data_IF_090989010840
#
_entry.id   IF_090989010840
#
_cell.length_a   1.000
_cell.length_b   1.000
_cell.length_c   1.000
_cell.angle_alpha   90.00
_cell.angle_beta   90.00
_cell.angle_gamma   90.00
#
_symmetry.space_group_name_H-M   'P 1'
#
loop_
_entity.id
_entity.type
_entity.pdbx_description
1 polymer ?
#
# COMPACT_ATOMS: atom_id res chain seq x y z
N UNK A 1 31.18 -7.97 10.85
CA UNK A 1 30.72 -6.38 10.48
C UNK A 1 28.98 -7.26 9.64
N UNK A 2 28.38 -7.00 10.30
CA UNK A 2 26.77 -6.99 9.82
C UNK A 2 26.05 -6.03 9.69
N UNK A 3 26.14 -5.48 8.09
CA UNK A 3 25.19 -4.43 7.44
C UNK A 3 24.04 -5.21 7.86
N UNK A 4 23.09 -4.83 8.09
CA UNK A 4 21.68 -4.99 8.50
C UNK A 4 21.10 -3.92 7.07
N UNK A 5 20.88 -4.78 6.21
CA UNK A 5 20.58 -4.42 5.00
C UNK A 5 18.74 -3.63 5.38
N UNK A 6 18.84 -2.55 5.83
CA UNK A 6 16.95 -2.22 6.50
C UNK A 6 16.60 -2.33 4.77
N UNK A 7 15.62 -3.03 4.44
CA UNK A 7 15.06 -3.43 3.48
C UNK A 7 13.78 -1.92 3.29
N UNK A 8 13.76 -1.87 1.95
CA UNK A 8 12.91 -0.88 1.60
C UNK A 8 11.32 -1.34 0.63
N UNK A 9 10.48 -1.07 0.85
CA UNK A 9 9.40 -1.30 0.50
C UNK A 9 9.15 0.40 -0.36
N UNK A 10 9.10 0.10 -1.80
CA UNK A 10 8.20 1.27 -2.41
C UNK A 10 6.82 0.50 -2.98
N UNK A 11 6.15 1.13 -2.62
CA UNK A 11 4.32 1.11 -2.77
C UNK A 11 3.59 2.16 -3.86
N UNK A 12 3.17 1.31 -4.87
CA UNK A 12 2.32 2.29 -5.35
C UNK A 12 1.13 1.84 -5.38
N UNK A 13 0.07 3.02 -5.03
CA UNK A 13 -1.52 2.63 -4.50
C UNK A 13 -2.18 3.86 -4.69
N UNK A 14 -3.76 3.60 -4.45
CA UNK A 14 -4.48 4.57 -4.97
C UNK A 14 -4.74 5.00 -6.51
N UNK A 15 -4.50 3.64 -7.47
CA UNK A 15 -5.06 3.88 -8.55
C UNK A 15 -6.28 4.24 -9.09
N UNK A 16 -6.67 5.36 -9.54
CA UNK A 16 -8.41 5.72 -9.43
C UNK A 16 -7.77 6.21 -11.15
N UNK A 17 -8.73 6.15 -12.48
CA UNK A 17 -8.79 6.51 -13.47
C UNK A 17 -10.01 7.51 -13.31
N UNK A 18 -9.76 8.05 -14.50
CA UNK A 18 -10.45 9.18 -15.13
C UNK A 18 -10.76 9.54 -16.63
N UNK A 19 -11.46 10.17 -17.12
CA UNK A 19 -11.86 10.38 -18.47
C UNK A 19 -11.58 9.21 -19.43
N UNK A 20 -11.27 8.08 -18.88
CA UNK A 20 -12.08 6.83 -20.09
C UNK A 20 -12.47 6.89 -20.53
N UNK A 21 -12.71 6.19 -21.90
CA UNK A 21 -13.97 6.09 -23.10
C UNK A 21 -14.38 4.82 -22.39
N UNK A 22 -15.68 4.66 -22.07
CA UNK A 22 -16.38 3.19 -21.53
C UNK A 22 -16.44 2.41 -22.29
N UNK A 23 -15.53 0.79 -22.45
CA UNK A 23 -15.79 -0.48 -23.23
C UNK A 23 -16.12 -1.44 -22.19
N UNK A 24 -17.23 -1.82 -22.53
CA UNK A 24 -18.20 -2.83 -21.72
C UNK A 24 -17.62 -4.33 -21.74
N UNK A 25 -16.79 -4.47 -23.11
CA UNK A 25 -16.08 -5.83 -23.69
C UNK A 25 -15.01 -5.46 -23.57
N UNK A 26 -13.96 -4.57 -22.44
CA UNK A 26 -12.58 -4.82 -22.15
C UNK A 26 -12.75 -4.89 -20.48
N UNK A 27 -11.60 -5.18 -20.38
CA UNK A 27 -11.07 -4.44 -19.26
C UNK A 27 -9.66 -3.96 -18.72
N UNK A 28 -9.32 -3.47 -17.75
CA UNK A 28 -8.46 -2.40 -17.56
C UNK A 28 -7.24 -3.38 -16.95
N UNK A 29 -6.02 -3.46 -16.56
CA UNK A 29 -4.90 -3.67 -16.39
C UNK A 29 -3.82 -2.64 -16.24
N UNK A 30 -3.37 -2.26 -15.29
CA UNK A 30 -1.83 -1.55 -15.29
C UNK A 30 -0.86 -2.48 -14.80
N UNK A 31 0.34 -2.18 -15.35
CA UNK A 31 1.23 -2.93 -14.74
C UNK A 31 2.57 -2.14 -14.74
N UNK A 32 3.18 -2.27 -13.70
CA UNK A 32 4.46 -1.38 -13.54
C UNK A 32 5.97 -2.14 -13.47
N UNK A 33 6.87 -1.35 -14.19
CA UNK A 33 7.78 -2.32 -14.33
C UNK A 33 9.45 -1.76 -13.68
N UNK A 34 9.74 -2.14 -12.51
CA UNK A 34 10.79 -1.82 -12.07
C UNK A 34 12.15 -3.18 -11.99
N UNK A 35 13.26 -2.44 -12.67
CA UNK A 35 14.42 -3.57 -12.66
C UNK A 35 14.33 -4.74 -13.49
N UNK A 36 13.31 -4.45 -14.38
CA UNK A 36 12.95 -5.71 -14.94
C UNK A 36 12.19 -6.81 -14.49
N UNK A 37 11.63 -6.59 -13.01
CA UNK A 37 10.67 -6.89 -12.37
C UNK A 37 9.33 -6.49 -12.96
N UNK A 38 8.40 -7.13 -13.21
CA UNK A 38 7.00 -6.73 -13.33
C UNK A 38 6.17 -6.97 -12.81
N UNK A 39 5.12 -6.01 -11.97
CA UNK A 39 3.91 -6.29 -11.25
C UNK A 39 2.62 -6.01 -12.01
N UNK A 40 1.44 -6.55 -11.52
CA UNK A 40 0.07 -5.93 -12.49
C UNK A 40 -1.13 -5.46 -11.63
N UNK A 41 -1.62 -4.89 -11.75
CA UNK A 41 -2.97 -5.06 -10.78
C UNK A 41 -4.10 -5.83 -11.57
N UNK A 42 -5.00 -6.68 -10.93
CA UNK A 42 -5.99 -7.13 -10.78
C UNK A 42 -7.22 -6.24 -12.22
N UNK A 43 -7.48 -7.28 -13.32
CA UNK A 43 -8.22 -6.43 -14.37
C UNK A 43 -9.46 -5.96 -13.76
N UNK A 44 -10.08 -4.99 -14.45
CA UNK A 44 -11.05 -3.98 -13.82
C UNK A 44 -12.03 -3.36 -14.73
N UNK A 45 -13.36 -3.17 -14.53
CA UNK A 45 -13.85 -3.00 -15.86
C UNK A 45 -13.66 -1.70 -16.23
N UNK A 46 -13.51 -1.51 -17.97
CA UNK A 46 -13.34 -0.24 -18.83
C UNK A 46 -14.51 0.20 -18.45
N UNK A 47 -14.72 1.52 -17.21
CA UNK A 47 -15.37 2.40 -16.96
C UNK A 47 -14.84 3.82 -17.76
N UNK A 48 -15.78 5.05 -17.63
CA UNK A 48 -15.14 6.66 -17.37
C UNK A 48 -13.66 6.38 -16.30
N UNK A 49 -14.18 5.85 -15.27
CA UNK A 49 -13.24 6.36 -13.74
C UNK A 49 -13.45 4.86 -13.51
N UNK A 50 -12.64 3.76 -14.07
CA UNK A 50 -11.74 2.56 -13.59
C UNK A 50 -11.28 3.30 -11.74
N UNK A 51 -11.37 1.62 -11.40
CA UNK A 51 -10.71 1.83 -9.55
C UNK A 51 -10.15 0.34 -9.75
N UNK A 52 -8.61 0.85 -9.52
CA UNK A 52 -7.72 -0.59 -9.34
C UNK A 52 -7.81 -0.68 -7.68
N UNK A 53 -7.90 -1.68 -7.30
CA UNK A 53 -8.05 -1.28 -5.78
C UNK A 53 -6.91 -2.41 -5.63
N UNK A 54 -5.94 -2.62 -6.36
CA UNK A 54 -4.20 -3.00 -5.90
C UNK A 54 -3.30 -2.12 -5.98
N UNK A 55 -2.53 -2.55 -5.03
CA UNK A 55 -1.10 -2.13 -4.48
C UNK A 55 -0.23 -2.69 -5.00
N UNK A 56 0.67 -1.93 -5.34
CA UNK A 56 1.91 -2.67 -6.62
C UNK A 56 3.57 -2.40 -5.19
N UNK A 57 4.08 -3.63 -5.08
CA UNK A 57 4.85 -3.31 -4.16
C UNK A 57 6.29 -3.74 -4.25
N UNK A 58 7.61 -3.40 -4.21
CA UNK A 58 8.75 -3.85 -4.78
C UNK A 58 9.43 -4.06 -3.39
N UNK A 59 10.55 -5.11 -3.39
CA UNK A 59 11.47 -4.80 -2.25
C UNK A 59 12.96 -4.26 -2.66
N UNK A 60 12.83 -2.91 -1.92
CA UNK A 60 14.52 -2.34 -2.61
C UNK A 60 15.31 -2.64 -1.43
N UNK A 61 16.59 -2.58 -1.55
CA UNK A 61 17.67 -2.67 -0.73
C UNK A 61 17.77 -0.72 -0.57
N UNK A 62 18.31 -0.57 0.22
CA UNK A 62 18.88 1.47 0.81
C UNK A 62 19.85 1.83 -0.45
N UNK A 63 20.69 0.73 -0.80
CA UNK A 63 21.66 1.13 -1.67
C UNK A 63 21.26 0.90 -2.95
N UNK A 64 20.12 -0.13 -3.75
CA UNK A 64 19.42 0.17 -4.52
C UNK A 64 19.00 1.69 -4.80
N UNK A 65 17.94 1.69 -3.56
CA UNK A 65 16.99 3.49 -3.66
C UNK A 65 18.01 4.32 -3.93
N UNK A 66 19.00 4.53 -3.59
CA UNK A 66 19.78 5.76 -3.49
C UNK A 66 20.47 5.35 -4.84
N UNK A 67 20.84 4.44 -5.86
CA UNK A 67 21.40 4.45 -6.87
C UNK A 67 20.45 5.22 -7.68
N UNK A 68 18.94 4.40 -7.81
CA UNK A 68 17.81 4.69 -8.45
C UNK A 68 17.07 5.99 -8.22
N UNK A 69 17.29 6.86 -7.22
CA UNK A 69 16.99 8.50 -6.95
C UNK A 69 18.60 8.99 -7.95
N UNK A 70 19.73 8.52 -7.42
CA UNK A 70 21.06 9.22 -8.48
C UNK A 70 20.42 9.04 -9.96
N UNK A 71 20.39 7.89 -11.01
CA UNK A 71 20.72 7.50 -11.93
C UNK A 71 18.93 8.33 -12.30
N UNK A 72 18.00 8.43 -11.62
CA UNK A 72 16.27 8.47 -12.06
C UNK A 72 16.04 7.90 -12.60
N UNK A 73 16.31 6.34 -12.26
CA UNK A 73 15.22 5.02 -13.11
C UNK A 73 14.04 5.45 -13.04
N UNK A 74 13.83 5.42 -14.30
CA UNK A 74 12.01 5.73 -14.69
C UNK A 74 11.38 4.24 -14.84
N UNK A 75 9.95 4.34 -13.17
CA UNK A 75 9.37 3.29 -13.03
C UNK A 75 8.06 3.98 -14.77
N UNK A 76 8.22 2.66 -15.09
CA UNK A 76 6.76 2.61 -16.45
C UNK A 76 5.84 1.82 -15.84
N UNK A 77 4.10 3.04 -15.88
CA UNK A 77 3.50 2.25 -15.93
C UNK A 77 3.05 2.01 -17.17
N UNK A 78 2.58 0.63 -17.51
CA UNK A 78 1.67 0.67 -18.90
C UNK A 78 0.57 0.57 -18.41
N UNK A 79 -0.42 0.82 -18.81
CA UNK A 79 -2.19 0.71 -19.12
C UNK A 79 -2.46 0.09 -20.49
N UNK A 80 -3.18 -1.19 -20.47
CA UNK A 80 -3.95 -1.73 -21.38
C UNK A 80 -5.13 -2.29 -21.28
N UNK A 81 -5.84 -2.24 -22.53
CA UNK A 81 -7.03 -2.97 -22.44
C UNK A 81 -7.35 -4.45 -23.01
N UNK A 82 -7.38 -5.28 -21.88
CA UNK A 82 -7.70 -6.96 -21.79
C UNK A 82 -9.02 -6.82 -22.82
N UNK A 83 -9.21 -8.03 -23.62
CA UNK A 83 -10.30 -8.24 -23.98
C UNK A 83 -10.66 -9.92 -23.38
N UNK A 84 -11.04 -10.12 -22.64
CA UNK A 84 -11.88 -11.20 -21.40
C UNK A 84 -11.70 -12.43 -22.43
N UNK A 85 -12.49 -12.53 -23.72
CA UNK A 85 -12.27 -13.41 -24.40
C UNK A 85 -11.38 -14.50 -25.23
N UNK A 86 -10.74 -13.21 -25.60
CA UNK A 86 -9.74 -13.43 -26.51
C UNK A 86 -7.88 -13.58 -25.54
N UNK A 87 -8.40 -12.86 -24.72
CA UNK A 87 -6.93 -12.95 -23.65
C UNK A 87 -6.13 -11.40 -24.15
N UNK A 88 -6.50 -11.00 -25.27
CA UNK A 88 -5.54 -10.16 -26.39
C UNK A 88 -5.55 -8.96 -25.09
N UNK A 89 -4.47 -8.43 -25.76
CA UNK A 89 -3.83 -7.21 -24.67
C UNK A 89 -3.36 -5.98 -25.61
N UNK A 90 -4.09 -5.48 -25.34
CA UNK A 90 -3.99 -3.75 -26.38
C UNK A 90 -3.19 -2.48 -25.21
N UNK A 91 -2.05 -2.13 -25.32
CA UNK A 91 -1.63 -0.99 -25.20
C UNK A 91 -2.25 0.54 -25.38
N UNK A 92 -2.71 0.70 -24.49
CA UNK A 92 -3.69 2.03 -24.52
C UNK A 92 -2.63 3.39 -24.33
N UNK A 93 -1.77 3.00 -23.33
CA UNK A 93 -0.95 4.33 -22.61
C UNK A 93 0.14 4.03 -21.71
N UNK A 94 1.35 4.95 -21.52
CA UNK A 94 1.97 4.52 -20.42
C UNK A 94 2.09 5.82 -19.55
N UNK A 95 2.86 5.90 -18.25
CA UNK A 95 3.04 7.17 -17.13
C UNK A 95 4.44 6.46 -16.98
N UNK A 96 5.27 7.66 -16.99
CA UNK A 96 6.47 7.36 -16.52
C UNK A 96 6.64 8.03 -14.79
N UNK A 97 6.89 7.18 -13.78
CA UNK A 97 6.95 7.76 -12.44
C UNK A 97 8.53 7.69 -12.30
N UNK A 98 8.92 9.11 -11.45
CA UNK A 98 10.44 9.03 -10.72
C UNK A 98 10.83 8.59 -9.28
N UNK A 99 11.71 7.99 -9.24
CA UNK A 99 11.89 7.36 -8.20
C UNK A 99 12.49 8.63 -6.92
N UNK A 100 12.94 9.78 -7.59
CA UNK A 100 13.17 11.22 -6.60
C UNK A 100 12.03 11.71 -5.74
N UNK A 101 10.67 11.29 -6.00
CA UNK A 101 9.57 12.15 -5.87
C UNK A 101 9.15 11.36 -4.71
N UNK A 102 9.25 9.91 -4.41
CA UNK A 102 9.26 9.32 -3.55
C UNK A 102 10.04 9.41 -2.31
N UNK A 103 9.33 9.74 -1.04
CA UNK A 103 9.74 9.89 0.50
C UNK A 103 9.29 8.87 1.05
N UNK A 104 9.68 8.60 2.56
CA UNK A 104 9.28 7.75 3.47
C UNK A 104 8.16 8.69 4.16
N UNK A 105 7.36 9.59 3.82
CA UNK A 105 6.32 10.21 4.07
C UNK A 105 5.26 10.24 3.00
N UNK A 106 4.01 9.19 3.30
CA UNK A 106 3.07 9.33 2.03
C UNK A 106 2.43 10.20 1.68
N UNK A 107 3.31 10.04 0.23
CA UNK A 107 2.71 11.80 -0.48
C UNK A 107 1.83 11.56 -0.92
N UNK A 108 0.79 12.67 -1.07
CA UNK A 108 -0.38 12.82 -1.96
C UNK A 108 -0.29 12.49 -3.39
N UNK A 109 -1.46 11.57 -3.49
CA UNK A 109 -1.82 11.28 -4.87
C UNK A 109 -1.88 11.84 -5.76
N UNK A 110 -1.17 11.99 -7.12
CA UNK A 110 -0.99 13.08 -8.05
C UNK A 110 -1.93 12.39 -9.25
N UNK A 111 -2.56 13.35 -10.20
CA UNK A 111 -3.03 12.92 -11.21
C UNK A 111 -2.09 13.01 -12.74
N UNK A 112 -1.69 11.91 -13.25
CA UNK A 112 -0.93 11.43 -14.46
C UNK A 112 -1.63 11.27 -15.65
N UNK A 113 -1.24 11.97 -16.59
CA UNK A 113 -2.00 11.79 -18.28
C UNK A 113 -1.27 10.61 -18.76
N UNK A 114 -2.20 9.99 -19.47
CA UNK A 114 -1.50 8.62 -20.17
C UNK A 114 -0.36 9.35 -21.47
N UNK A 115 0.48 9.23 -21.30
CA UNK A 115 1.23 9.56 -22.75
C UNK A 115 1.42 8.64 -23.51
N UNK A 116 1.26 8.39 -25.17
CA UNK A 116 1.22 7.93 -25.97
C UNK A 116 0.03 7.28 -26.07
N UNK A 117 -1.47 8.03 -25.59
CA UNK A 117 -2.61 7.76 -25.68
C UNK A 117 -3.45 6.97 -26.90
N UNK A 118 -4.10 5.89 -26.67
CA UNK A 118 -4.55 5.56 -27.67
C UNK A 118 -6.00 5.94 -28.35
N UNK A 119 -6.44 6.57 -27.28
CA UNK A 119 -7.86 7.29 -27.68
C UNK A 119 -7.78 8.36 -27.47
N UNK A 120 -7.47 9.11 -28.92
CA UNK A 120 -6.97 10.39 -29.61
C UNK A 120 -8.13 11.72 -28.79
N UNK A 121 -9.90 11.17 -28.76
CA UNK A 121 -10.61 12.15 -28.49
C UNK A 121 -10.61 11.83 -26.56
N UNK A 122 -10.04 11.84 -25.92
CA UNK A 122 -9.98 11.26 -24.89
C UNK A 122 -8.73 11.78 -24.14
N UNK A 123 -8.77 12.06 -22.98
CA UNK A 123 -7.88 12.55 -22.11
C UNK A 123 -7.56 11.54 -20.85
N UNK A 124 -7.51 10.51 -20.83
CA UNK A 124 -7.48 9.62 -19.93
C UNK A 124 -6.33 10.03 -18.78
N UNK A 125 -6.80 10.24 -17.51
CA UNK A 125 -5.78 10.38 -16.27
C UNK A 125 -5.84 8.75 -15.62
N UNK A 126 -4.56 8.59 -14.66
CA UNK A 126 -4.94 7.72 -13.33
C UNK A 126 -4.29 8.71 -12.69
N UNK A 127 -4.86 8.50 -11.18
CA UNK A 127 -4.71 9.37 -9.83
C UNK A 127 -3.78 7.83 -9.56
N UNK A 128 -2.23 8.26 -9.29
CA UNK A 128 -1.02 7.30 -8.41
C UNK A 128 -1.04 7.79 -7.01
N UNK A 129 -0.49 7.49 -6.27
CA UNK A 129 -0.04 7.56 -5.08
C UNK A 129 1.37 6.49 -4.98
N UNK A 130 2.64 7.21 -4.30
CA UNK A 130 3.79 6.67 -4.12
C UNK A 130 4.46 6.91 -2.76
N UNK A 131 4.74 5.45 -2.17
CA UNK A 131 5.29 6.32 -0.77
C UNK A 131 6.68 4.65 -0.74
N UNK A 132 7.25 5.18 0.31
CA UNK A 132 8.27 4.14 0.38
C UNK A 132 7.82 3.64 1.87
N UNK A 133 7.77 2.71 2.25
CA UNK A 133 7.86 1.78 3.60
C UNK A 133 9.30 1.14 4.10
N UNK A 134 9.79 1.43 5.41
CA UNK A 134 10.55 0.70 5.77
C UNK A 134 10.26 -0.77 6.19
N UNK A 135 10.78 -1.85 5.73
CA UNK A 135 10.47 -2.73 6.28
C UNK A 135 11.35 -3.07 7.09
N UNK A 136 10.69 -2.97 8.76
CA UNK A 136 10.67 -3.17 10.15
C UNK A 136 10.15 -4.04 10.22
N UNK A 137 11.29 -5.19 10.14
CA UNK A 137 11.31 -7.12 10.63
C UNK A 137 10.57 -5.74 12.21
N UNK A 138 9.77 -6.07 12.67
CA UNK A 138 8.90 -6.40 14.09
C UNK A 138 10.44 -7.07 14.50
N UNK A 139 11.41 -6.51 15.41
CA UNK A 139 12.28 -7.37 16.14
C UNK A 139 11.57 -7.73 17.32
N UNK A 140 11.25 -9.46 17.02
CA UNK A 140 10.81 -10.41 17.98
C UNK A 140 11.13 -10.02 19.12
N UNK A 141 10.92 -9.39 19.74
CA UNK A 141 11.67 -8.98 21.14
C UNK A 141 11.61 -10.80 21.81
N UNK A 142 12.85 -10.79 22.11
CA UNK A 142 12.66 -11.97 22.43
C UNK A 142 11.53 -12.48 23.49
N UNK A 143 11.11 -13.07 23.53
CA UNK A 143 9.77 -13.62 24.71
C UNK A 143 10.79 -14.61 25.65
N UNK A 144 11.59 -13.51 26.49
CA UNK A 144 11.89 -14.20 27.97
C UNK A 144 10.47 -14.70 28.74
N UNK A 145 10.46 -15.89 28.53
CA UNK A 145 9.36 -16.04 29.53
C UNK A 145 10.22 -16.01 30.69
N UNK A 146 9.68 -15.35 31.59
CA UNK A 146 10.14 -15.36 32.96
C UNK A 146 9.76 -16.79 33.43
N UNK A 147 11.07 -17.48 34.10
CA UNK A 147 11.29 -18.83 34.93
C UNK A 147 9.93 -18.45 36.04
N UNK A 148 9.15 -19.65 36.21
CA UNK A 148 8.18 -19.70 36.99
C UNK A 148 8.87 -19.74 38.19
N UNK A 149 8.58 -18.81 39.17
CA UNK A 149 9.03 -19.45 40.68
C UNK A 149 9.06 -20.87 41.15
N UNK A 150 9.79 -20.84 41.22
CA UNK A 150 10.12 -23.20 42.23
C UNK A 150 9.23 -22.78 42.90
N UNK A 151 8.06 -23.74 42.78
CA UNK A 151 6.84 -24.15 43.53
C UNK A 151 7.27 -24.90 44.83
N UNK A 152 7.66 -23.99 46.14
CA UNK A 152 8.09 -24.84 47.27
C UNK A 152 6.47 -24.90 48.04
N UNK A 153 6.12 -26.32 48.31
CA UNK A 153 4.69 -26.69 48.76
C UNK A 153 5.35 -26.37 50.30
N UNK A 154 4.04 -25.80 51.01
CA UNK A 154 3.67 -26.22 52.26
C UNK A 154 2.51 -25.26 52.97
N UNK A 155 1.51 -25.38 53.38
CA UNK A 155 0.90 -24.86 54.10
C UNK A 155 0.39 -23.47 54.47
N UNK A 156 -0.94 -23.59 54.57
CA UNK A 156 -1.75 -23.14 55.19
C UNK A 156 -2.56 -21.96 55.37
N UNK A 157 -3.36 -21.38 54.79
CA UNK A 157 -4.61 -20.53 54.89
C UNK A 157 -4.13 -19.14 55.35
N UNK A 158 -5.01 -18.48 54.83
CA UNK A 158 -5.84 -17.03 54.85
C UNK A 158 -5.65 -16.36 55.64
N UNK A 159 -5.70 -15.21 55.29
CA UNK A 159 -6.71 -14.12 54.09
C UNK A 159 -6.26 -12.92 53.91
N UNK A 160 -6.42 -12.12 53.20
CA UNK A 160 -6.45 -10.40 52.75
C UNK A 160 -5.01 -9.76 52.64
N UNK A 161 -4.88 -9.30 51.48
CA UNK A 161 -5.09 -7.59 51.18
C UNK A 161 -4.18 -7.21 50.04
N UNK A 162 -4.63 -6.82 48.84
CA UNK A 162 -4.82 -6.70 47.75
C UNK A 162 -5.44 -5.41 47.21
N UNK A 163 -4.53 -4.49 47.69
CA UNK A 163 -4.88 -3.14 47.06
C UNK A 163 -6.17 -2.35 46.47
N UNK A 164 -6.41 -1.62 46.81
CA UNK A 164 -7.62 -0.31 46.33
C UNK A 164 -6.51 0.50 45.35
N UNK A 165 -7.85 0.16 44.01
CA UNK A 165 -7.11 1.92 42.87
C UNK A 165 -8.54 1.23 42.01
N UNK A 166 -10.04 2.36 42.78
CA UNK A 166 -10.37 3.31 41.86
C UNK A 166 -11.24 3.04 40.38
N UNK A 167 -12.29 2.35 40.58
CA UNK A 167 -13.36 2.71 39.42
C UNK A 167 -14.17 4.24 39.64
N UNK A 168 -14.29 4.44 38.70
CA UNK A 168 -15.29 5.44 38.24
C UNK A 168 -15.60 6.15 37.14
N UNK A 169 -16.99 5.45 36.22
CA UNK A 169 -18.22 6.07 36.02
C UNK A 169 -18.97 5.47 34.70
N UNK A 170 -19.72 5.31 35.33
CA UNK A 170 -21.21 4.81 34.49
C UNK A 170 -22.02 5.67 34.49
N UNK A 171 -22.46 6.39 33.44
CA UNK A 171 -24.50 6.82 33.55
C UNK A 171 -24.86 6.76 32.05
N UNK A 172 -25.65 5.81 31.66
CA UNK A 172 -26.56 5.91 30.48
C UNK A 172 -27.68 6.85 30.80
N UNK A 173 -28.14 8.03 30.00
CA UNK A 173 -29.54 8.24 30.01
C UNK A 173 -29.68 9.11 29.04
N UNK A 174 -31.05 8.98 28.49
CA UNK A 174 -31.76 9.69 27.32
C UNK A 174 -32.16 11.08 26.97
N UNK A 175 -32.16 11.96 26.04
CA UNK A 175 -32.84 12.95 25.83
C UNK A 175 -33.53 14.48 26.52
N UNK A 176 -33.76 15.08 25.48
CA UNK A 176 -34.57 16.66 25.44
C UNK A 176 -34.02 17.63 26.59
N UNK A 177 -34.37 18.97 26.07
CA UNK A 177 -34.65 19.56 25.24
C UNK A 177 -34.48 20.87 25.30
N UNK A 178 -35.34 21.56 23.68
CA UNK A 178 -35.77 22.98 23.28
C UNK A 178 -35.48 23.50 23.89
N UNK A 179 -34.74 25.38 23.17
CA UNK A 179 -35.00 26.80 23.20
C UNK A 179 -34.78 27.13 21.42
#
# INVERSE_FOLDING_TARGET
>A
CQSESSQIILIFHSFTGRYFPKRSKHMLVVEAMLDGEQLATDPVEHTDQPEFATELAWELDRKALHQHRLQRTPIKLQCFALDPVSSAKENIGYIVLDLRAAQEKKQAPKWYALLSNKYPKFKPEILVGVSLEADSKALVDDFKAKEAPPREGKGHLLQMCWFKSQENFNFTSISLQIL
#
